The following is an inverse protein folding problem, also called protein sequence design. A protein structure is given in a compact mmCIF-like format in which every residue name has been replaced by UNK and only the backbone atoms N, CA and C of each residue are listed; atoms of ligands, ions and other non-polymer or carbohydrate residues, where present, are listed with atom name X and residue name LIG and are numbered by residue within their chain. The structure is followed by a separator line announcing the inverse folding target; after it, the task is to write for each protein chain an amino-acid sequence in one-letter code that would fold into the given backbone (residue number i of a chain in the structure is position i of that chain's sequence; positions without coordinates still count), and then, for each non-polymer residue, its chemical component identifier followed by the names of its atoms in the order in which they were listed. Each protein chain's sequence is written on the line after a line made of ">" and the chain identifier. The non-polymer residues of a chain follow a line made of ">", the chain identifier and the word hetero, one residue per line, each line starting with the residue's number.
data_IF_114973408304
#
_entry.id   IF_114973408304
#
_cell.length_a   1.000
_cell.length_b   1.000
_cell.length_c   1.000
_cell.angle_alpha   90.00
_cell.angle_beta   90.00
_cell.angle_gamma   90.00
#
_symmetry.space_group_name_H-M   'P 1'
#
loop_
_entity.id
_entity.type
_entity.pdbx_description
1 polymer ?
#
# COMPACT_ATOMS: atom_id res chain seq x y z
N UNK A 1 2.44 26.63 -9.08
CA UNK A 1 2.34 24.92 -9.85
C UNK A 1 1.29 25.05 -8.72
N UNK A 2 0.03 24.31 -9.49
CA UNK A 2 -1.05 23.96 -8.76
C UNK A 2 -0.99 22.61 -8.55
N UNK A 3 -1.01 21.90 -7.10
CA UNK A 3 -1.39 20.51 -6.59
C UNK A 3 -2.29 20.13 -6.32
N UNK A 4 -3.09 19.62 -6.33
CA UNK A 4 -4.12 18.48 -5.43
C UNK A 4 -4.08 17.58 -4.84
N UNK A 5 -4.51 17.92 -3.71
CA UNK A 5 -4.62 16.84 -2.74
C UNK A 5 -5.86 15.43 -3.25
N UNK A 6 -6.40 14.57 -3.82
CA UNK A 6 -7.45 13.62 -3.96
C UNK A 6 -7.09 12.20 -4.09
N UNK A 7 -8.23 11.55 -2.73
CA UNK A 7 -8.04 10.23 -2.80
C UNK A 7 -7.00 9.60 -2.58
N UNK A 8 -6.20 10.57 -1.63
CA UNK A 8 -4.85 10.08 -0.85
C UNK A 8 -3.37 9.96 -1.97
N UNK A 9 -4.01 11.00 -3.29
CA UNK A 9 -2.64 11.20 -4.17
C UNK A 9 -2.69 12.85 -4.17
N UNK A 10 -1.54 12.81 -4.55
CA UNK A 10 -1.11 14.12 -5.04
C UNK A 10 -1.24 14.28 -6.53
N UNK A 11 -2.20 14.89 -7.01
CA UNK A 11 -1.60 15.28 -8.54
C UNK A 11 -1.23 16.39 -9.32
N UNK A 12 -0.20 16.76 -9.67
CA UNK A 12 0.44 17.64 -10.54
C UNK A 12 0.61 17.71 -11.78
N UNK A 13 1.15 18.77 -12.35
CA UNK A 13 1.64 18.76 -13.62
C UNK A 13 2.56 17.64 -14.07
N UNK A 14 3.10 16.98 -13.16
CA UNK A 14 4.00 16.22 -13.57
C UNK A 14 3.54 14.91 -13.36
N UNK A 15 2.89 14.75 -13.09
CA UNK A 15 2.04 13.47 -13.03
C UNK A 15 1.04 13.11 -11.57
N UNK A 16 0.77 11.71 -11.22
CA UNK A 16 0.06 11.78 -9.78
C UNK A 16 1.27 10.79 -8.83
N UNK A 17 1.42 11.08 -7.86
CA UNK A 17 2.58 10.46 -6.71
C UNK A 17 1.43 10.13 -5.57
N UNK A 18 2.20 9.41 -4.71
CA UNK A 18 1.10 8.92 -3.58
C UNK A 18 1.32 10.04 -2.67
N UNK A 19 0.28 10.26 -1.84
CA UNK A 19 0.13 12.00 -0.83
C UNK A 19 0.87 11.08 0.19
N UNK A 20 2.27 11.97 0.62
CA UNK A 20 3.63 11.32 1.60
C UNK A 20 2.71 11.39 3.06
N UNK A 21 1.84 11.62 3.41
CA UNK A 21 0.63 11.54 4.63
C UNK A 21 0.40 9.44 4.42
N UNK A 22 -0.16 9.37 3.47
CA UNK A 22 0.18 7.62 3.64
C UNK A 22 1.26 7.19 3.32
N UNK A 23 2.43 7.28 3.32
CA UNK A 23 3.60 6.85 2.91
C UNK A 23 3.68 6.71 4.61
N UNK A 24 3.68 7.56 5.57
CA UNK A 24 4.18 7.78 6.68
C UNK A 24 3.04 6.37 7.34
N UNK A 25 1.56 6.25 7.12
CA UNK A 25 0.86 5.72 7.64
C UNK A 25 1.49 4.03 7.59
N UNK A 26 1.99 3.98 6.79
CA UNK A 26 2.22 2.64 6.02
C UNK A 26 3.94 2.43 7.09
N UNK A 27 4.60 3.14 6.93
CA UNK A 27 6.23 3.40 8.00
C UNK A 27 5.53 2.73 9.32
N UNK A 28 4.69 3.56 9.72
CA UNK A 28 4.30 3.03 11.24
C UNK A 28 3.48 1.84 11.45
N UNK A 29 2.90 1.33 10.12
CA UNK A 29 1.72 0.60 10.64
C UNK A 29 2.94 -0.54 11.75
N UNK A 30 2.44 -1.44 12.35
CA UNK A 30 2.39 -2.20 13.57
C UNK A 30 2.60 -3.31 12.99
N UNK A 31 3.65 -4.13 12.74
CA UNK A 31 3.56 -5.25 12.83
C UNK A 31 2.80 -6.56 12.30
N UNK A 32 1.73 -6.93 11.52
CA UNK A 32 0.78 -7.57 12.18
C UNK A 32 0.76 -9.27 12.95
N UNK A 33 -0.02 -9.41 12.90
CA UNK A 33 0.18 -10.31 14.41
C UNK A 33 -1.03 -11.56 13.94
N UNK A 34 -1.77 -11.18 13.50
CA UNK A 34 -2.97 -12.44 12.76
C UNK A 34 -3.01 -12.15 11.55
N UNK A 35 -3.93 -12.96 10.44
CA UNK A 35 -4.19 -13.08 8.96
C UNK A 35 -5.06 -11.83 8.82
N UNK A 36 -5.95 -11.65 9.87
CA UNK A 36 -7.25 -10.36 9.47
C UNK A 36 -6.15 -9.14 8.93
N UNK A 37 -5.05 -9.20 10.34
CA UNK A 37 -4.16 -7.56 9.70
C UNK A 37 -3.48 -7.93 8.85
N UNK A 38 -2.69 -8.95 8.54
CA UNK A 38 -1.87 -8.87 7.17
C UNK A 38 -2.82 -8.71 5.91
N UNK A 39 -4.46 -9.34 5.91
CA UNK A 39 -5.05 -8.60 4.99
C UNK A 39 -5.40 -7.30 4.58
N UNK A 40 -5.87 -6.65 5.89
CA UNK A 40 -5.60 -5.19 6.07
C UNK A 40 -4.40 -4.22 5.36
N UNK A 41 -3.49 -4.99 5.86
CA UNK A 41 -1.83 -4.35 5.38
C UNK A 41 -1.92 -4.73 4.02
N UNK A 42 -2.39 -5.63 3.37
CA UNK A 42 -2.19 -5.69 1.58
C UNK A 42 -3.09 -5.29 1.23
N UNK A 43 -4.52 -5.02 1.54
CA UNK A 43 -4.98 -4.12 1.20
C UNK A 43 -4.79 -2.70 0.85
N UNK A 44 -4.37 -1.87 2.11
CA UNK A 44 -3.66 -0.97 1.83
C UNK A 44 -2.58 -0.59 0.89
N UNK A 45 -1.78 -1.60 1.08
CA UNK A 45 -0.26 -1.67 0.18
C UNK A 45 -0.67 -1.89 -1.43
N UNK A 46 -1.59 -2.84 -1.32
CA UNK A 46 -2.12 -2.78 -2.71
C UNK A 46 -2.62 -2.03 -3.06
N UNK A 47 -3.29 -0.77 -2.39
CA UNK A 47 -4.03 0.40 -3.30
C UNK A 47 -2.97 1.48 -4.15
N UNK A 48 -1.54 1.65 -3.48
CA UNK A 48 -0.69 1.77 -3.84
C UNK A 48 0.89 1.17 -5.15
N UNK A 49 0.06 -0.32 -5.20
CA UNK A 49 0.87 -0.77 -6.09
C UNK A 49 1.40 -0.56 -7.18
N UNK A 50 0.87 0.21 -7.95
CA UNK A 50 1.33 0.91 -9.20
C UNK A 50 2.95 1.54 -8.86
N UNK A 51 3.27 2.10 -7.78
CA UNK A 51 4.38 3.14 -7.04
C UNK A 51 5.10 2.16 -6.89
N UNK A 52 5.26 0.72 -6.46
CA UNK A 52 6.18 -0.60 -5.48
C UNK A 52 6.38 -0.95 -6.92
N UNK A 53 7.64 -1.16 -7.50
CA UNK A 53 8.05 -1.96 -8.78
C UNK A 53 8.16 -3.30 -7.89
N UNK A 54 8.05 -4.30 -8.71
CA UNK A 54 7.51 -5.74 -8.13
C UNK A 54 6.82 -6.35 -7.26
N UNK A 55 6.03 -4.98 -6.72
CA UNK A 55 4.76 -5.45 -5.65
C UNK A 55 4.58 -6.78 -5.08
N UNK A 56 3.81 -7.24 -6.66
CA UNK A 56 3.16 -8.87 -6.07
C UNK A 56 4.44 -10.03 -6.43
N UNK A 57 5.99 -9.58 -6.37
CA UNK A 57 6.72 -11.00 -6.14
C UNK A 57 7.32 -10.34 -4.37
N UNK A 58 7.08 -9.34 -4.20
CA UNK A 58 7.76 -8.60 -2.57
C UNK A 58 5.95 -9.20 -1.26
N UNK A 59 4.95 -8.48 -2.13
CA UNK A 59 3.91 -9.29 -1.32
C UNK A 59 3.75 -10.54 -1.22
N UNK A 60 4.21 -11.83 -2.21
CA UNK A 60 4.07 -12.87 -2.20
C UNK A 60 3.98 -13.49 -0.42
N UNK A 61 4.73 -13.56 0.21
CA UNK A 61 4.88 -14.62 1.54
C UNK A 61 3.94 -13.75 2.34
N UNK A 62 3.35 -12.66 2.35
CA UNK A 62 2.25 -12.24 2.81
C UNK A 62 0.84 -12.38 2.16
N UNK A 63 0.96 -12.53 1.05
CA UNK A 63 -0.38 -13.32 0.42
C UNK A 63 -0.38 -15.04 0.40
N UNK A 64 0.62 -15.60 1.19
CA UNK A 64 0.32 -16.92 1.28
C UNK A 64 0.17 -17.20 2.78
N UNK A 65 0.30 -16.12 3.69
CA UNK A 65 -0.03 -16.13 5.28
C UNK A 65 -1.65 -15.93 4.98
N UNK A 66 -2.30 -15.99 4.35
CA UNK A 66 -3.71 -15.34 4.20
C UNK A 66 -4.69 -16.46 3.23
N UNK A 67 -3.75 -17.15 2.98
CA UNK A 67 -4.67 -18.32 2.15
C UNK A 67 -5.31 -19.40 3.29
N UNK A 68 -6.61 -19.82 2.70
CA UNK A 68 -6.97 -21.25 3.86
C UNK A 68 -5.89 -22.44 3.20
N UNK A 69 -5.55 -23.24 3.78
CA UNK A 69 -5.03 -25.02 3.74
C UNK A 69 -6.46 -25.68 2.84
N UNK A 70 -7.03 -25.62 1.23
CA UNK A 70 -7.48 -26.27 0.79
C UNK A 70 -6.98 -27.70 0.59
#
# INVERSE_FOLDING_TARGET
>A
MSEVKFLGHVISHEGISVDPAKIEVVLEWERPRNVTEVRSFLGLAGYYRRFVQDFSRIALPLTKLTRKDV
#
